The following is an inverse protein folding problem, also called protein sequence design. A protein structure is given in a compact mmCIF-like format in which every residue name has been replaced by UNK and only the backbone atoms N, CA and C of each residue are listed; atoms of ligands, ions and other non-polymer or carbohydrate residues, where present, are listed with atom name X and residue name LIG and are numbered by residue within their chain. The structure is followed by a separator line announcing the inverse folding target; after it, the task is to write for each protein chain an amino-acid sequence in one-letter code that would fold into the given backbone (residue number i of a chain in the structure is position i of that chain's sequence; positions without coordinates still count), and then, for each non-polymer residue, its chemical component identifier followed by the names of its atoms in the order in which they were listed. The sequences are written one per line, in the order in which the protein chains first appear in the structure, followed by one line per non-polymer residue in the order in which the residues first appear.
data_IF_407475259404
#
_entry.id   IF_407475259404
#
_cell.length_a   1.000
_cell.length_b   1.000
_cell.length_c   1.000
_cell.angle_alpha   90.00
_cell.angle_beta   90.00
_cell.angle_gamma   90.00
#
_symmetry.space_group_name_H-M   'P 1'
#
loop_
_entity.id
_entity.type
_entity.pdbx_description
1 polymer ?
#
# COMPACT_ATOMS: atom_id res chain seq x y z
N UNK A 1 -19.41 -7.01 -7.59
CA UNK A 1 -18.35 -8.03 -7.41
C UNK A 1 -16.69 -7.76 -8.02
N UNK A 2 -16.47 -6.91 -8.79
CA UNK A 2 -15.17 -6.74 -9.56
C UNK A 2 -14.61 -5.88 -8.70
N UNK A 3 -14.80 -4.39 -8.41
CA UNK A 3 -14.77 -3.50 -7.38
C UNK A 3 -14.31 -4.12 -6.11
N UNK A 4 -15.32 -4.71 -5.64
CA UNK A 4 -14.63 -5.83 -4.18
C UNK A 4 -13.47 -6.42 -4.49
N UNK A 5 -13.41 -7.49 -5.37
CA UNK A 5 -11.95 -7.95 -5.61
C UNK A 5 -11.04 -7.40 -5.97
N UNK A 6 -11.26 -6.46 -6.70
CA UNK A 6 -9.79 -5.02 -7.36
C UNK A 6 -9.70 -4.54 -5.89
N UNK A 7 -11.07 -3.89 -4.78
CA UNK A 7 -10.11 -2.98 -4.06
C UNK A 7 -9.52 -4.55 -2.33
N UNK A 8 -10.31 -5.88 -2.43
CA UNK A 8 -9.40 -6.42 -1.79
C UNK A 8 -7.91 -6.73 -2.42
N UNK A 9 -7.48 -6.78 -3.56
CA UNK A 9 -6.48 -6.86 -3.90
C UNK A 9 -5.25 -5.93 -3.88
N UNK A 10 -5.77 -4.82 -3.82
CA UNK A 10 -4.78 -3.38 -4.19
C UNK A 10 -4.74 -3.51 -2.20
N UNK A 11 -5.76 -3.23 -1.68
CA UNK A 11 -5.78 -3.43 -0.29
C UNK A 11 -4.60 -4.21 0.10
N UNK A 12 -4.34 -5.72 0.28
CA UNK A 12 -3.45 -6.83 0.17
C UNK A 12 -2.21 -6.56 -0.20
N UNK A 13 -2.42 -6.10 -1.40
CA UNK A 13 -1.09 -5.68 -2.13
C UNK A 13 0.23 -4.54 -1.39
N UNK A 14 -0.61 -3.45 -1.09
CA UNK A 14 -0.26 -2.54 -0.18
C UNK A 14 -0.01 -2.38 1.18
N UNK A 15 -0.61 -3.61 1.41
CA UNK A 15 -0.48 -4.21 3.40
C UNK A 15 -0.22 -5.25 3.75
N UNK A 16 0.44 -5.45 2.62
CA UNK A 16 1.49 -6.75 3.12
C UNK A 16 3.03 -6.78 3.82
N UNK A 17 3.72 -5.54 3.85
CA UNK A 17 4.68 -4.92 3.85
C UNK A 17 4.70 -4.27 5.50
N UNK A 18 3.69 -4.10 5.59
CA UNK A 18 2.91 -3.31 7.04
C UNK A 18 3.04 -4.64 7.97
N UNK A 19 2.89 -5.50 7.40
CA UNK A 19 2.70 -6.68 8.52
C UNK A 19 3.76 -6.77 9.40
N UNK A 20 5.21 -7.07 8.34
CA UNK A 20 6.33 -6.77 9.40
C UNK A 20 6.57 -5.66 10.31
N UNK A 21 6.25 -4.72 10.32
CA UNK A 21 6.42 -3.65 11.04
C UNK A 21 5.90 -3.42 12.30
N UNK A 22 4.38 -3.71 11.83
CA UNK A 22 2.96 -3.91 12.82
C UNK A 22 3.34 -4.96 13.89
N UNK A 23 3.85 -6.18 13.22
CA UNK A 23 4.09 -6.90 13.96
C UNK A 23 5.46 -6.29 15.47
N UNK A 24 6.31 -6.09 14.85
CA UNK A 24 7.75 -5.29 15.85
C UNK A 24 6.86 -4.11 16.26
N UNK A 25 5.92 -3.60 16.15
CA UNK A 25 5.40 -2.45 16.77
C UNK A 25 4.50 -3.44 17.91
N UNK A 26 3.84 -3.97 17.65
CA UNK A 26 2.98 -4.51 18.85
C UNK A 26 3.63 -5.49 20.12
N UNK A 27 5.00 -6.14 19.32
CA UNK A 27 5.63 -6.73 20.30
C UNK A 27 6.49 -5.82 21.09
N UNK A 28 6.93 -4.80 20.54
CA UNK A 28 7.84 -3.61 21.44
C UNK A 28 7.06 -2.66 22.30
N UNK A 29 5.68 -2.21 21.95
CA UNK A 29 4.66 -1.41 22.91
C UNK A 29 4.13 -1.79 23.61
N UNK A 30 3.33 -3.37 23.64
CA UNK A 30 3.02 -3.95 24.29
C UNK A 30 1.34 -3.28 24.25
N UNK A 31 0.60 -3.61 25.86
CA UNK A 31 -0.94 -2.91 26.03
C UNK A 31 -1.36 -1.41 25.91
N UNK A 32 0.12 -0.40 25.86
CA UNK A 32 -0.17 0.76 26.07
C UNK A 32 0.02 1.57 24.52
N UNK A 33 0.73 0.76 24.04
CA UNK A 33 0.90 0.88 22.31
C UNK A 33 -0.66 1.23 21.76
N UNK A 34 -1.65 -0.19 21.99
CA UNK A 34 -2.21 -0.64 21.13
C UNK A 34 -2.87 0.17 20.46
N UNK A 35 -3.93 1.55 21.20
CA UNK A 35 -4.72 2.18 21.15
C UNK A 35 -3.84 3.51 19.82
N UNK A 36 -2.72 3.73 20.07
CA UNK A 36 -1.74 4.65 19.51
C UNK A 36 -1.65 4.07 17.95
N UNK A 37 -0.92 2.87 17.57
CA UNK A 37 -0.55 2.02 16.57
C UNK A 37 -2.12 1.63 15.76
N UNK A 38 -3.49 1.62 15.78
CA UNK A 38 -4.64 1.68 15.42
C UNK A 38 -4.96 2.97 15.10
N UNK A 39 -5.06 4.00 15.60
CA UNK A 39 -4.99 5.10 15.16
C UNK A 39 -4.29 6.06 13.80
N UNK A 40 -2.66 5.39 14.59
CA UNK A 40 -1.66 5.60 13.78
C UNK A 40 -1.62 4.82 12.19
N UNK A 41 -2.01 3.88 12.00
CA UNK A 41 -2.30 2.79 10.81
C UNK A 41 -3.76 3.75 10.54
N UNK A 42 -4.77 3.78 10.62
CA UNK A 42 -6.19 4.19 10.30
C UNK A 42 -5.37 5.75 9.84
N UNK A 43 -5.15 6.70 10.35
CA UNK A 43 -4.83 7.94 9.84
C UNK A 43 -3.66 8.00 9.03
N UNK A 44 -2.36 7.42 8.89
CA UNK A 44 -1.15 7.17 8.25
C UNK A 44 -1.95 6.51 6.51
N UNK A 45 -2.66 5.40 6.46
CA UNK A 45 -3.69 4.93 5.14
C UNK A 45 -4.46 5.94 4.81
N UNK A 46 -4.93 6.44 5.92
CA UNK A 46 -5.98 7.50 5.66
C UNK A 46 -5.47 8.69 4.34
N UNK A 47 -4.63 9.34 5.24
CA UNK A 47 -3.66 10.15 4.86
C UNK A 47 -3.58 10.00 2.82
N UNK A 48 -2.70 9.24 2.90
CA UNK A 48 -2.05 8.70 1.54
C UNK A 48 -3.54 8.17 0.84
N UNK A 49 -4.66 7.74 1.32
CA UNK A 49 -5.52 7.31 0.24
C UNK A 49 -6.02 8.61 0.37
N UNK A 50 -6.28 9.53 0.53
CA UNK A 50 -6.88 11.43 0.60
C UNK A 50 -5.84 11.63 -0.33
N UNK A 51 -4.77 11.96 -0.14
CA UNK A 51 -3.78 12.62 -1.54
C UNK A 51 -4.20 11.53 -2.57
N UNK A 52 -4.12 10.45 -2.76
CA UNK A 52 -4.50 9.51 -4.00
C UNK A 52 -5.82 9.46 -4.57
N UNK A 53 -7.09 10.23 -3.46
CA UNK A 53 -7.72 10.40 -4.36
C UNK A 53 -8.14 11.95 -4.93
N UNK A 54 -6.99 12.96 -4.11
CA UNK A 54 -7.37 14.21 -4.77
C UNK A 54 -6.22 14.19 -6.01
N UNK A 55 -5.43 12.88 -6.04
CA UNK A 55 -4.30 13.35 -7.13
C UNK A 55 -5.02 12.54 -8.59
N UNK A 56 -6.28 11.44 -8.29
CA UNK A 56 -6.84 10.47 -8.92
C UNK A 56 -8.26 11.20 -9.72
N UNK A 57 -8.70 12.51 -8.53
CA UNK A 57 -9.79 13.98 -8.70
C UNK A 57 -8.74 14.65 -10.21
N UNK A 58 -7.76 14.92 -9.88
CA UNK A 58 -6.86 15.53 -11.09
C UNK A 58 -6.54 15.20 -12.61
N UNK A 59 -6.53 13.62 -11.95
CA UNK A 59 -5.95 12.98 -13.29
C UNK A 59 -7.21 12.61 -14.46
N UNK A 60 -8.27 12.72 -13.64
CA UNK A 60 -9.79 12.01 -14.81
C UNK A 60 -10.14 13.48 -15.71
N UNK A 61 -9.07 14.93 -15.46
CA UNK A 61 -9.41 15.75 -16.12
C UNK A 61 -8.52 15.46 -17.89
N UNK A 62 -7.87 13.86 -17.61
CA UNK A 62 -6.78 14.13 -18.90
C UNK A 62 -7.65 13.79 -20.07
N UNK A 63 -7.79 13.71 -21.46
CA UNK A 63 -8.73 13.11 -21.90
C UNK A 63 -8.52 11.92 -22.53
N UNK A 64 -7.30 11.39 -22.07
CA UNK A 64 -6.64 10.31 -22.73
C UNK A 64 -6.39 9.07 -22.16
N UNK A 65 -6.86 7.45 -22.30
CA UNK A 65 -7.06 7.21 -21.48
C UNK A 65 -5.28 6.26 -21.22
N UNK A 66 -4.77 6.56 -22.17
CA UNK A 66 -3.51 6.21 -22.34
C UNK A 66 -2.42 6.79 -21.70
N UNK A 67 -2.78 7.42 -21.43
CA UNK A 67 -1.67 8.48 -20.30
C UNK A 67 -2.14 7.94 -18.93
N UNK A 68 -3.44 7.59 -18.37
CA UNK A 68 -3.72 7.19 -17.06
C UNK A 68 -3.10 6.08 -16.88
N UNK A 69 -3.39 4.94 -18.20
CA UNK A 69 -2.20 3.56 -17.87
C UNK A 69 -0.96 3.84 -18.05
N UNK A 70 0.06 4.98 -18.11
CA UNK A 70 1.40 5.05 -18.12
C UNK A 70 1.89 4.71 -16.58
N UNK A 71 0.59 5.32 -15.45
CA UNK A 71 1.27 5.24 -13.84
C UNK A 71 1.30 4.28 -13.60
N UNK A 72 0.75 2.97 -14.26
CA UNK A 72 1.34 1.54 -14.13
C UNK A 72 2.48 1.01 -14.05
N UNK A 73 3.40 2.25 -14.58
CA UNK A 73 4.99 1.94 -14.50
C UNK A 73 5.72 2.32 -13.21
N UNK A 74 4.88 3.22 -12.31
CA UNK A 74 4.85 3.29 -11.01
C UNK A 74 5.01 1.93 -10.52
N UNK A 75 4.04 0.94 -10.59
CA UNK A 75 4.17 -0.35 -9.61
C UNK A 75 4.75 -1.17 -9.84
N UNK A 76 4.93 -0.95 -11.67
CA UNK A 76 6.19 -1.94 -12.04
C UNK A 76 7.39 -1.94 -11.77
N UNK A 77 7.92 -0.16 -11.79
CA UNK A 77 9.03 0.11 -11.52
C UNK A 77 9.44 -0.20 -10.13
N UNK A 78 8.81 0.00 -9.08
CA UNK A 78 8.67 -0.62 -7.60
C UNK A 78 8.69 -2.13 -7.53
N UNK A 79 7.95 -2.62 -7.95
CA UNK A 79 8.09 -4.28 -8.33
C UNK A 79 9.23 -4.92 -8.69
N UNK A 80 9.91 -4.22 -9.46
CA UNK A 80 11.36 -4.32 -10.06
C UNK A 80 12.63 -4.02 -9.17
N UNK A 81 12.18 -3.31 -8.53
CA UNK A 81 12.79 -2.49 -7.32
C UNK A 81 13.57 -3.42 -6.28
N UNK A 82 12.26 -3.61 -6.13
CA UNK A 82 11.88 -4.79 -4.65
C UNK A 82 13.00 -5.91 -5.04
N UNK A 83 13.18 -6.35 -5.44
CA UNK A 83 13.71 -7.39 -6.59
C UNK A 83 15.30 -7.33 -6.13
N UNK A 84 15.82 -6.26 -6.07
CA UNK A 84 17.14 -5.68 -6.52
C UNK A 84 17.95 -4.78 -5.01
N UNK A 85 16.81 -4.53 -4.29
CA UNK A 85 17.10 -3.88 -2.96
C UNK A 85 16.93 -4.67 -1.90
N UNK A 86 17.74 -5.19 -1.18
CA UNK A 86 16.95 -5.77 0.02
C UNK A 86 16.60 -4.65 1.35
N UNK A 87 15.75 -4.60 1.61
CA UNK A 87 15.29 -3.51 2.35
C UNK A 87 14.56 -4.07 3.67
N UNK A 88 15.85 -4.63 4.52
CA UNK A 88 16.09 -5.55 6.00
C UNK A 88 15.21 -4.65 6.93
N UNK A 89 14.39 -4.72 7.82
CA UNK A 89 13.51 -3.98 8.65
C UNK A 89 14.09 -4.23 9.87
N UNK A 90 14.62 -3.38 9.83
CA UNK A 90 15.41 -3.23 12.23
C UNK A 90 14.59 -2.46 12.67
N UNK A 91 14.55 -3.45 13.84
CA UNK A 91 13.50 -2.94 15.14
C UNK A 91 14.42 -1.67 15.79
N UNK A 92 15.75 -1.54 15.63
CA UNK A 92 16.10 -0.45 16.21
C UNK A 92 16.38 0.95 15.67
N UNK A 93 15.80 1.02 14.06
CA UNK A 93 15.48 2.10 13.19
C UNK A 93 14.00 2.49 13.39
N UNK A 94 13.14 1.00 13.70
CA UNK A 94 11.53 1.53 14.19
C UNK A 94 11.61 2.13 15.49
N UNK A 95 12.01 1.91 16.70
CA UNK A 95 12.34 2.56 17.52
C UNK A 95 12.68 3.58 17.61
N UNK A 96 13.67 4.01 16.84
CA UNK A 96 14.67 5.30 16.68
C UNK A 96 13.45 6.35 16.00
N UNK A 97 12.45 6.17 15.04
CA UNK A 97 11.41 6.59 14.18
C UNK A 97 10.51 7.45 15.07
N UNK A 98 9.75 6.32 16.18
CA UNK A 98 9.06 6.58 16.96
C UNK A 98 9.75 7.54 18.53
N UNK A 99 10.62 7.53 18.55
CA UNK A 99 11.20 8.23 19.82
C UNK A 99 10.94 10.05 19.87
N UNK A 100 11.25 10.44 18.24
CA UNK A 100 11.11 11.79 17.26
C UNK A 100 9.83 12.27 17.89
N UNK A 101 9.07 11.57 17.79
CA UNK A 101 7.52 12.16 17.36
C UNK A 101 6.83 12.06 19.13
N UNK A 102 6.63 13.36 19.76
CA UNK A 102 6.21 13.34 21.21
C UNK A 102 4.92 12.65 21.21
N UNK A 103 4.13 12.45 20.23
CA UNK A 103 3.16 11.52 20.06
C UNK A 103 2.98 10.22 19.91
N UNK A 104 3.10 9.56 20.43
CA UNK A 104 3.12 7.95 19.75
C UNK A 104 2.06 7.81 18.62
N UNK A 105 0.49 8.52 18.33
CA UNK A 105 -0.41 8.43 17.03
C UNK A 105 0.67 8.98 16.24
N UNK A 106 1.13 10.25 16.45
CA UNK A 106 1.27 11.25 14.93
C UNK A 106 3.01 10.31 14.43
N UNK A 107 3.70 9.54 16.10
CA UNK A 107 5.33 8.48 15.49
C UNK A 107 4.42 7.03 14.49
N UNK A 108 3.32 6.85 14.85
CA UNK A 108 3.07 5.59 13.99
C UNK A 108 2.37 6.12 12.89
N UNK A 109 1.48 7.59 12.85
CA UNK A 109 0.73 8.11 11.19
C UNK A 109 2.20 8.24 10.50
N UNK A 110 3.12 9.17 10.90
CA UNK A 110 4.27 9.54 10.33
C UNK A 110 5.10 7.73 9.33
N UNK A 111 5.22 7.18 10.46
CA UNK A 111 5.93 5.79 9.98
C UNK A 111 4.98 5.13 8.88
N UNK A 112 3.82 4.67 9.01
CA UNK A 112 2.59 4.67 8.27
C UNK A 112 3.07 5.34 6.64
N UNK A 113 2.83 6.45 7.05
CA UNK A 113 3.13 7.73 5.86
C UNK A 113 4.42 7.77 5.04
N UNK A 114 5.54 7.12 5.92
CA UNK A 114 6.67 6.89 4.99
C UNK A 114 6.87 5.92 4.78
N UNK A 115 6.63 4.91 5.22
CA UNK A 115 6.47 3.76 4.81
C UNK A 115 5.91 3.79 3.26
N UNK A 116 4.36 3.80 3.64
CA UNK A 116 3.50 4.39 2.33
C UNK A 116 3.36 4.66 1.12
N UNK A 117 4.30 5.44 1.01
CA UNK A 117 4.56 6.53 0.03
C UNK A 117 4.69 5.79 -1.61
N UNK A 118 5.11 4.67 -1.51
CA UNK A 118 4.76 3.98 -2.94
C UNK A 118 3.35 3.33 -3.14
N UNK A 119 2.65 3.37 -2.20
CA UNK A 119 1.41 2.68 -2.36
C UNK A 119 0.62 3.46 -2.96
N UNK A 120 0.75 5.26 -3.13
CA UNK A 120 0.37 6.12 -3.70
C UNK A 120 0.00 5.26 -5.48
N UNK A 121 1.72 4.89 -5.58
CA UNK A 121 1.60 4.35 -7.13
C UNK A 121 0.44 3.49 -7.42
N UNK A 122 -0.26 3.04 -6.58
CA UNK A 122 -1.23 2.35 -6.87
C UNK A 122 -2.30 2.69 -6.43
N UNK A 123 -2.41 3.22 -5.12
CA UNK A 123 -4.07 3.97 -5.31
C UNK A 123 -4.72 4.98 -6.04
N UNK A 124 -3.59 5.89 -6.64
CA UNK A 124 -3.97 6.87 -7.84
C UNK A 124 -4.23 5.97 -8.91
N UNK A 125 -3.53 5.53 -10.17
CA UNK A 125 -4.56 4.70 -10.72
C UNK A 125 -5.74 3.78 -10.69
N UNK A 126 -5.57 3.27 -9.15
CA UNK A 126 -6.74 2.74 -8.96
C UNK A 126 -8.04 3.32 -8.96
N UNK A 127 -8.18 4.41 -8.05
CA UNK A 127 -9.27 5.50 -8.19
C UNK A 127 -9.10 6.41 -9.30
N UNK A 128 -8.43 6.28 -9.97
CA UNK A 128 -8.62 6.97 -11.25
C UNK A 128 -9.84 6.86 -12.14
N UNK A 129 -10.66 7.07 -12.64
CA UNK A 129 -11.86 6.35 -13.65
C UNK A 129 -13.02 6.04 -12.19
N UNK A 130 -12.97 5.98 -11.44
CA UNK A 130 -13.87 5.29 -10.59
C UNK A 130 -14.93 5.76 -10.36
N UNK A 131 -16.32 5.52 -9.60
CA UNK A 131 -17.44 6.17 -9.19
C UNK A 131 -17.55 6.46 -8.10
N UNK A 132 -18.11 7.33 -7.36
CA UNK A 132 -18.21 7.65 -6.06
C UNK A 132 -18.82 6.19 -5.43
N UNK A 133 -19.57 5.27 -5.78
CA UNK A 133 -20.01 4.59 -5.37
C UNK A 133 -18.25 3.29 -4.94
N UNK A 134 -18.20 3.05 -5.86
CA UNK A 134 -16.63 2.11 -6.04
C UNK A 134 -15.99 2.77 -5.07
N UNK A 135 -15.64 3.81 -4.94
CA UNK A 135 -14.87 4.87 -3.87
C UNK A 135 -15.17 4.24 -2.90
N UNK A 136 -16.42 4.79 -2.25
CA UNK A 136 -17.26 4.00 -1.30
C UNK A 136 -16.73 2.72 -0.61
N UNK A 137 -17.46 1.91 -1.49
CA UNK A 137 -17.17 0.26 -1.23
C UNK A 137 -15.82 -0.08 -1.02
N UNK A 138 -14.65 0.64 -1.86
CA UNK A 138 -13.26 0.52 -1.73
C UNK A 138 -12.62 1.03 -0.35
N UNK A 139 -13.33 2.10 -0.03
CA UNK A 139 -12.75 2.48 1.48
C UNK A 139 -13.26 2.12 2.52
N UNK A 140 -14.54 1.21 2.39
CA UNK A 140 -14.90 0.42 3.93
C UNK A 140 -14.02 -1.08 3.36
N UNK A 141 -13.56 -1.80 2.47
CA UNK A 141 -13.08 -2.74 2.45
C UNK A 141 -11.56 -2.15 3.15
N UNK A 142 -11.01 -0.60 2.65
CA UNK A 142 -10.08 -0.77 3.32
C UNK A 142 -9.85 -0.61 5.09
N UNK A 143 -11.15 0.31 5.39
CA UNK A 143 -11.08 0.17 6.56
C UNK A 143 -11.44 -0.53 7.64
N UNK A 144 -12.01 -1.95 6.88
CA UNK A 144 -12.03 -3.34 7.35
C UNK A 144 -10.53 -4.02 7.35
N UNK A 145 -10.10 -3.49 6.34
CA UNK A 145 -8.72 -4.59 6.04
C UNK A 145 -7.82 -4.09 7.05
N UNK A 146 -7.81 -3.03 7.14
CA UNK A 146 -7.17 -2.29 8.36
C UNK A 146 -6.96 -2.75 9.85
N UNK A 147 -8.32 -3.18 10.14
CA UNK A 147 -8.73 -4.07 11.29
C UNK A 147 -8.08 -4.90 11.64
N UNK A 148 -8.51 -5.71 9.79
CA UNK A 148 -7.81 -7.34 10.44
C UNK A 148 -6.25 -7.50 10.00
N UNK A 149 -5.31 -6.22 9.11
CA UNK A 149 -4.25 -6.39 9.45
C UNK A 149 -3.45 -6.15 10.94
N UNK A 150 -4.24 -5.32 11.43
CA UNK A 150 -3.52 -4.63 12.90
C UNK A 150 -3.73 -6.14 14.19
N UNK A 151 -5.23 -6.77 13.59
CA UNK A 151 -5.50 -7.94 14.49
C UNK A 151 -4.61 -9.11 14.21
N UNK A 152 -4.27 -9.36 12.62
CA UNK A 152 -2.95 -10.29 12.33
C UNK A 152 -2.06 -10.12 12.73
N UNK A 153 -1.47 -8.50 12.46
CA UNK A 153 -0.09 -8.26 13.33
C UNK A 153 0.17 -8.20 15.11
N UNK A 154 -1.08 -7.86 15.79
CA UNK A 154 -0.62 -8.16 16.81
C UNK A 154 -0.95 -9.36 17.15
N UNK A 155 -1.60 -10.61 16.88
CA UNK A 155 -1.71 -11.91 16.69
C UNK A 155 0.02 -12.71 16.54
N UNK A 156 0.69 -12.02 15.44
CA UNK A 156 1.68 -13.04 15.42
C UNK A 156 2.97 -12.35 16.10
N UNK A 157 2.77 -10.95 16.69
CA UNK A 157 3.69 -10.10 17.56
C UNK A 157 4.38 -11.14 18.81
N UNK A 158 3.22 -12.19 19.40
CA UNK A 158 3.35 -13.58 20.68
C UNK A 158 4.19 -14.42 19.61
N UNK A 159 4.40 -14.61 18.80
CA UNK A 159 5.38 -15.68 18.30
C UNK A 159 6.72 -15.10 17.41
N UNK A 160 7.74 -15.57 17.93
CA UNK A 160 9.21 -14.74 18.12
C UNK A 160 9.79 -15.09 16.77
N UNK A 161 9.15 -16.59 16.17
CA UNK A 161 9.50 -16.89 15.40
C UNK A 161 8.86 -16.79 13.51
N UNK A 162 7.74 -15.37 13.85
CA UNK A 162 7.10 -15.30 12.40
C UNK A 162 7.60 -14.13 12.04
N UNK A 163 8.33 -13.20 12.45
CA UNK A 163 9.10 -12.24 11.48
C UNK A 163 9.94 -12.91 10.78
N UNK A 164 11.25 -13.64 10.61
CA UNK A 164 11.89 -14.22 9.77
C UNK A 164 10.88 -14.90 8.62
N UNK A 165 9.90 -15.18 8.71
CA UNK A 165 9.29 -16.10 7.53
C UNK A 165 8.28 -14.89 7.15
N UNK A 166 7.52 -14.22 7.60
CA UNK A 166 6.58 -13.11 6.96
C UNK A 166 7.61 -12.07 6.03
N UNK A 167 8.83 -11.91 6.52
CA UNK A 167 9.87 -11.30 5.45
C UNK A 167 10.64 -11.77 4.42
N UNK A 168 10.37 -13.01 4.23
CA UNK A 168 11.02 -13.82 3.51
C UNK A 168 9.69 -14.04 2.53
N UNK A 169 8.38 -14.31 2.62
CA UNK A 169 7.12 -14.18 2.01
C UNK A 169 7.17 -13.34 1.45
N UNK A 170 7.33 -11.59 1.76
CA UNK A 170 7.14 -10.38 1.46
C UNK A 170 8.17 -9.79 0.71
N UNK A 171 9.60 -10.81 0.87
CA UNK A 171 10.31 -10.27 -0.60
C UNK A 171 9.66 -11.20 -2.14
N UNK A 172 9.38 -12.41 -1.45
CA UNK A 172 8.34 -12.55 -3.32
C UNK A 172 6.92 -12.23 -3.50
N UNK A 173 6.05 -11.97 -2.58
CA UNK A 173 4.77 -11.36 -2.65
C UNK A 173 4.84 -10.08 -3.59
N UNK A 174 5.89 -8.91 -2.44
CA UNK A 174 5.69 -7.40 -3.10
C UNK A 174 5.92 -7.25 -4.66
N UNK A 175 6.97 -7.91 -4.96
CA UNK A 175 7.04 -7.96 -6.39
C UNK A 175 6.31 -8.21 -7.68
N UNK A 176 5.99 -9.25 -7.03
CA UNK A 176 4.73 -10.11 -8.11
C UNK A 176 3.50 -9.43 -8.57
N UNK A 177 3.19 -9.24 -7.13
CA UNK A 177 1.76 -8.29 -6.93
C UNK A 177 1.98 -7.26 -7.71
N UNK A 178 3.14 -6.29 -7.19
CA UNK A 178 3.40 -4.66 -8.05
C UNK A 178 3.79 -4.81 -9.53
N UNK A 179 4.20 -5.50 -10.00
CA UNK A 179 4.09 -5.86 -11.37
C UNK A 179 3.47 -6.06 -12.16
N UNK A 180 2.45 -7.43 -11.44
CA UNK A 180 1.03 -7.68 -11.81
C UNK A 180 0.20 -6.44 -11.95
N UNK A 181 0.32 -5.86 -11.14
CA UNK A 181 -0.23 -4.81 -11.08
C UNK A 181 0.04 -3.20 -11.88
N UNK A 182 0.77 -3.09 -11.96
CA UNK A 182 1.61 -2.38 -13.39
C UNK A 182 1.30 -2.76 -14.70
N UNK A 183 1.43 -3.94 -14.67
CA UNK A 183 1.11 -4.56 -16.00
C UNK A 183 -0.57 -4.60 -16.29
N UNK A 184 -1.35 -4.80 -15.02
CA UNK A 184 -2.83 -4.53 -15.44
C UNK A 184 -3.24 -3.09 -15.71
N UNK A 185 -2.68 -2.17 -15.05
CA UNK A 185 -3.40 -0.92 -15.28
C UNK A 185 -2.48 -0.43 -16.62
N UNK A 186 -1.41 -0.74 -17.36
CA UNK A 186 -1.04 -0.74 -18.60
C UNK A 186 -1.90 -1.27 -19.88
N UNK A 187 -2.10 -2.45 -19.50
CA UNK A 187 -3.40 -2.92 -20.50
C UNK A 187 -4.48 -2.80 -20.42
N UNK A 188 -5.39 -2.36 -19.01
CA UNK A 188 -6.60 -2.09 -19.20
C UNK A 188 -6.83 -0.57 -19.37
N UNK A 189 -6.31 0.26 -19.47
CA UNK A 189 -5.62 1.77 -19.81
C UNK A 189 -5.69 1.70 -21.37
N UNK A 190 -5.00 0.39 -21.98
CA UNK A 190 -4.71 0.79 -23.45
C UNK A 190 -3.57 1.38 -23.98
N UNK A 191 -3.09 1.37 -23.04
CA UNK A 191 -1.13 2.09 -23.13
C UNK A 191 -0.47 1.48 -24.03
N UNK A 192 -0.21 0.07 -23.79
CA UNK A 192 0.33 -0.76 -24.83
C UNK A 192 -0.26 -1.00 -26.21
N UNK A 193 -1.49 -1.62 -26.40
CA UNK A 193 -2.33 -0.61 -27.62
C UNK A 193 -2.02 0.33 -28.55
N UNK A 194 -1.78 1.54 -27.61
CA UNK A 194 -1.32 2.76 -28.11
C UNK A 194 0.14 2.79 -28.67
N UNK A 195 1.11 1.81 -28.00
CA UNK A 195 2.18 2.13 -28.44
C UNK A 195 2.52 1.17 -29.29
N UNK A 196 1.98 -0.35 -29.42
CA UNK A 196 1.75 -0.84 -30.61
C UNK A 196 1.33 -0.16 -31.75
N UNK A 197 0.31 0.55 -31.47
CA UNK A 197 -0.05 1.35 -33.18
C UNK A 197 0.70 2.07 -33.29
N UNK A 198 1.44 2.87 -32.47
CA UNK A 198 2.32 3.92 -32.78
C UNK A 198 3.64 3.18 -33.72
N UNK A 199 4.15 1.76 -33.61
CA UNK A 199 5.26 1.12 -34.44
C UNK A 199 4.86 0.21 -35.64
N UNK A 200 3.24 -0.01 -35.71
CA UNK A 200 2.70 -0.74 -36.38
C UNK A 200 1.76 0.66 -37.75
N UNK A 201 2.02 1.60 -37.75
CA UNK A 201 1.85 2.96 -38.59
C UNK A 201 3.02 3.67 -39.17
#
# INVERSE_FOLDING_TARGET
METIVSALLVFVSTSIDYLVVLTILFASQGKEGLKSIYAGQYLGTGLLVLVSLIAAYFLNFIPQDWIIGLLGLIPLGLGIRSIFVDEDIDEEDIEGKITRDGSKILAFTSLTVAMGGDNLGIYIPYFTGKSLIEIGISLVIFTLGILILCKLSQSLASISAIGEIVEKYEKIIVPVVFIGLGLYILIENGTINYFISLITS
#
